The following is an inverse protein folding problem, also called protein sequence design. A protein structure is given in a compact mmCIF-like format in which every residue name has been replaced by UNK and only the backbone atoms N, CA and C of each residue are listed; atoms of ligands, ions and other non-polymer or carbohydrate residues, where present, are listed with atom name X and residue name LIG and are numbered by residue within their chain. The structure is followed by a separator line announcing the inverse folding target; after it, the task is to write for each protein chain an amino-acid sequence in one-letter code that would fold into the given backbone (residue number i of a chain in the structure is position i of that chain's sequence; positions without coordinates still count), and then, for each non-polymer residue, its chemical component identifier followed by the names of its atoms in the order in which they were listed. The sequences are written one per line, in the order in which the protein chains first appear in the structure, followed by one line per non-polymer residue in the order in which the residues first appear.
data_IF_489888537517
#
_entry.id   IF_489888537517
#
_cell.length_a   1.000
_cell.length_b   1.000
_cell.length_c   1.000
_cell.angle_alpha   90.00
_cell.angle_beta   90.00
_cell.angle_gamma   90.00
#
_symmetry.space_group_name_H-M   'P 1'
#
loop_
_entity.id
_entity.type
_entity.pdbx_description
1 polymer ?
#
# COMPACT_ATOMS: atom_id res chain seq x y z
N UNK A 1 21.98 24.82 11.83
CA UNK A 1 22.04 23.73 12.79
C UNK A 1 20.68 23.50 13.44
N UNK A 2 19.80 22.63 12.64
CA UNK A 2 18.22 22.56 13.09
C UNK A 2 18.21 21.77 13.88
N UNK A 3 17.86 22.61 14.96
CA UNK A 3 17.49 21.84 16.46
C UNK A 3 16.30 20.79 16.11
N UNK A 4 16.84 19.37 16.32
CA UNK A 4 15.86 18.48 16.19
C UNK A 4 15.42 18.59 17.38
N UNK A 5 14.18 19.06 18.25
CA UNK A 5 13.74 19.14 19.19
C UNK A 5 13.01 17.32 19.53
N UNK A 6 13.71 16.69 19.92
CA UNK A 6 12.75 15.43 20.52
C UNK A 6 11.70 15.44 21.14
N UNK A 7 10.37 15.69 21.13
CA UNK A 7 9.07 16.04 21.96
C UNK A 7 8.94 14.91 22.27
N UNK A 8 9.42 14.21 23.43
CA UNK A 8 8.26 13.01 23.91
C UNK A 8 7.21 13.08 24.40
N UNK A 9 6.46 12.42 23.99
CA UNK A 9 4.99 12.27 24.85
C UNK A 9 5.19 11.61 26.49
N UNK A 10 5.56 12.04 27.13
CA UNK A 10 6.46 11.23 28.76
C UNK A 10 5.11 10.07 29.12
N UNK A 11 3.77 10.60 28.95
CA UNK A 11 3.16 9.59 29.06
C UNK A 11 2.67 8.01 28.53
N UNK A 12 3.79 8.02 27.43
CA UNK A 12 3.49 6.88 26.73
C UNK A 12 4.84 6.34 26.65
N UNK A 13 5.32 5.26 27.38
CA UNK A 13 6.40 4.38 27.35
C UNK A 13 6.56 3.24 26.43
N UNK A 14 5.92 2.62 25.56
CA UNK A 14 5.22 1.79 25.30
C UNK A 14 5.69 2.47 23.81
N UNK A 15 6.65 1.35 22.70
CA UNK A 15 6.97 1.73 21.21
C UNK A 15 5.62 1.92 20.49
N UNK A 16 5.87 3.20 19.89
CA UNK A 16 4.48 4.03 19.19
C UNK A 16 4.39 2.81 17.71
N UNK A 17 3.99 2.21 16.96
CA UNK A 17 3.05 1.46 16.16
C UNK A 17 3.13 2.88 14.86
N UNK A 18 2.11 3.48 15.32
CA UNK A 18 1.28 4.67 14.37
C UNK A 18 1.47 5.66 14.87
N UNK A 19 1.25 6.76 13.68
CA UNK A 19 0.52 8.29 14.36
C UNK A 19 0.08 8.68 13.04
N UNK A 20 -1.20 9.47 13.69
CA UNK A 20 -2.28 9.63 12.60
C UNK A 20 -2.42 11.69 12.99
N UNK A 21 -2.08 12.46 12.54
CA UNK A 21 -2.64 14.31 12.62
C UNK A 21 -3.47 14.42 12.10
N UNK A 22 -4.61 14.89 12.51
CA UNK A 22 -5.85 15.36 11.82
C UNK A 22 -5.82 17.29 11.89
N UNK A 23 -6.32 17.62 10.83
CA UNK A 23 -6.58 18.73 10.32
C UNK A 23 -6.49 19.79 11.87
N UNK A 24 -7.97 18.88 12.43
CA UNK A 24 -8.61 19.30 13.86
C UNK A 24 -7.40 19.88 14.63
N UNK A 25 -6.04 19.24 14.85
CA UNK A 25 -5.07 19.18 15.40
C UNK A 25 -4.82 18.38 16.43
N UNK A 26 -5.74 17.12 16.38
CA UNK A 26 -5.76 15.85 17.12
C UNK A 26 -4.71 15.04 17.08
N UNK A 27 -4.11 14.41 17.54
CA UNK A 27 -3.22 13.61 17.13
C UNK A 27 -3.63 11.84 17.71
N UNK A 28 -3.82 11.22 16.69
CA UNK A 28 -3.97 9.71 17.33
C UNK A 28 -2.67 8.88 17.13
N UNK A 29 -2.26 7.88 18.26
CA UNK A 29 -1.20 6.97 18.28
C UNK A 29 -1.53 5.77 18.64
N UNK A 30 -0.93 5.07 18.03
CA UNK A 30 -1.18 3.64 18.18
C UNK A 30 0.32 2.60 18.66
N UNK A 31 0.37 2.08 19.79
CA UNK A 31 1.01 1.02 20.76
C UNK A 31 1.00 0.04 20.55
N UNK A 32 1.99 -0.98 21.15
CA UNK A 32 1.36 -2.71 21.63
C UNK A 32 0.47 -2.98 22.22
N UNK A 33 0.11 -1.56 22.94
CA UNK A 33 -0.57 -1.33 24.58
C UNK A 33 -2.25 -0.97 24.18
N UNK A 34 -2.41 -0.20 22.34
CA UNK A 34 -3.55 0.18 22.33
C UNK A 34 -3.45 1.39 21.60
N UNK A 35 -4.73 2.03 21.71
CA UNK A 35 -4.56 3.19 20.38
C UNK A 35 -5.12 4.72 21.97
N UNK A 36 -4.54 5.99 21.44
CA UNK A 36 -4.54 7.10 22.01
C UNK A 36 -5.04 7.99 21.41
N UNK A 37 -6.05 9.22 21.95
CA UNK A 37 -5.94 10.74 21.47
C UNK A 37 -5.04 11.54 22.28
N UNK A 38 -4.18 12.32 21.47
CA UNK A 38 -3.53 12.98 22.16
C UNK A 38 -3.85 14.75 21.22
N UNK A 39 -4.53 15.42 22.14
CA UNK A 39 -4.40 17.34 21.65
C UNK A 39 -3.34 17.88 21.48
N UNK A 40 -2.91 17.97 20.88
CA UNK A 40 -1.62 18.94 20.73
C UNK A 40 -1.57 20.61 21.31
N UNK A 41 -3.12 21.09 21.20
CA UNK A 41 -3.11 22.44 21.73
C UNK A 41 -3.41 22.29 23.15
N UNK A 42 -3.94 20.96 23.41
CA UNK A 42 -3.73 21.24 25.32
C UNK A 42 -3.38 20.24 26.07
N UNK A 43 -2.15 19.48 24.95
CA UNK A 43 -1.15 18.67 25.42
C UNK A 43 -1.82 17.48 26.17
N UNK A 44 -2.95 17.09 26.26
CA UNK A 44 -3.82 16.28 26.99
C UNK A 44 -3.39 15.07 26.00
N UNK A 45 -3.13 13.45 26.91
CA UNK A 45 -3.68 12.56 26.45
C UNK A 45 -4.18 11.50 26.94
N UNK A 46 -5.41 11.38 25.83
CA UNK A 46 -6.48 10.19 26.46
C UNK A 46 -6.16 8.74 26.12
N UNK A 47 -6.19 8.11 26.48
CA UNK A 47 -6.74 6.21 26.11
C UNK A 47 -7.84 6.00 25.32
N UNK A 48 -8.25 5.82 24.21
CA UNK A 48 -9.09 5.29 23.43
C UNK A 48 -10.02 4.01 23.87
N UNK A 49 -11.41 4.16 24.54
CA UNK A 49 -11.89 3.15 25.18
C UNK A 49 -12.31 1.13 24.60
N UNK A 50 -12.16 1.59 23.37
CA UNK A 50 -11.73 0.05 22.63
C UNK A 50 -10.27 -0.37 23.10
N UNK A 51 -8.67 0.30 23.28
CA UNK A 51 -7.75 -0.31 23.39
C UNK A 51 -8.06 -1.25 24.22
N UNK A 52 -7.96 -2.42 23.57
CA UNK A 52 -7.53 -3.88 24.85
C UNK A 52 -5.82 -3.85 25.23
N UNK A 53 -5.48 -3.66 25.83
CA UNK A 53 -4.22 -4.15 26.89
C UNK A 53 -3.77 -5.35 26.29
N UNK A 54 -2.37 -5.01 25.71
CA UNK A 54 -1.74 -6.23 25.13
C UNK A 54 -2.09 -6.95 23.80
N UNK A 55 -3.01 -6.07 23.21
CA UNK A 55 -3.21 -5.80 21.66
C UNK A 55 -2.89 -4.97 21.13
N UNK A 56 -1.94 -5.28 20.27
CA UNK A 56 -0.89 -4.29 19.13
C UNK A 56 -2.22 -3.98 18.05
N UNK A 57 -2.51 -2.44 18.16
CA UNK A 57 -2.77 -1.87 17.15
C UNK A 57 -2.04 -1.04 15.92
N UNK A 58 -2.34 -1.77 14.70
CA UNK A 58 -0.98 -1.52 13.93
C UNK A 58 -1.77 -1.04 12.99
N UNK A 59 -2.31 -0.51 11.85
CA UNK A 59 -2.97 0.69 11.00
C UNK A 59 -3.70 1.56 11.75
N UNK A 60 -3.62 2.86 11.00
CA UNK A 60 -4.41 3.80 11.68
C UNK A 60 -4.95 4.86 10.61
N UNK A 61 -5.25 5.50 10.09
CA UNK A 61 -6.08 6.14 9.48
C UNK A 61 -7.57 6.82 9.44
N UNK A 62 -7.74 8.39 8.93
CA UNK A 62 -9.03 8.89 8.65
C UNK A 62 -9.64 8.66 7.87
N UNK A 63 -11.02 8.34 7.27
CA UNK A 63 -11.72 8.93 6.20
C UNK A 63 -11.64 9.86 5.74
N UNK A 64 -12.54 10.16 4.58
CA UNK A 64 -12.74 11.82 4.36
C UNK A 64 -14.30 12.11 4.96
N UNK A 65 -14.78 11.69 5.88
CA UNK A 65 -15.54 11.85 6.85
C UNK A 65 -15.13 12.50 8.11
N UNK A 66 -13.44 12.11 8.28
CA UNK A 66 -13.13 12.59 9.81
C UNK A 66 -12.96 11.46 10.69
N UNK A 67 -13.82 10.50 10.00
CA UNK A 67 -14.11 9.04 11.11
C UNK A 67 -12.53 8.49 11.17
N UNK A 68 -11.57 7.54 11.95
CA UNK A 68 -10.93 7.08 12.66
C UNK A 68 -10.87 5.91 12.68
N UNK A 69 -10.31 4.37 11.82
CA UNK A 69 -9.77 3.58 11.39
C UNK A 69 -8.69 3.23 12.07
N UNK A 70 -9.04 1.97 12.93
CA UNK A 70 -8.05 1.12 14.02
C UNK A 70 -7.89 -0.18 13.30
N UNK A 71 -6.48 -0.48 13.08
CA UNK A 71 -6.61 -2.39 12.78
C UNK A 71 -6.33 -2.85 13.82
N UNK A 72 -6.56 -3.70 14.56
CA UNK A 72 -6.26 -4.29 16.07
C UNK A 72 -5.65 -5.81 15.36
N UNK A 73 -4.19 -5.60 15.28
CA UNK A 73 -3.49 -6.73 14.83
C UNK A 73 -4.46 -7.38 13.19
N UNK A 74 -4.68 -9.04 13.13
CA UNK A 74 -5.39 -9.65 12.64
C UNK A 74 -6.66 -10.10 13.27
N UNK A 75 -7.36 -9.80 13.91
CA UNK A 75 -8.40 -9.77 14.53
C UNK A 75 -9.81 -8.86 14.28
N UNK A 76 -9.65 -7.87 13.99
CA UNK A 76 -10.54 -6.53 14.06
C UNK A 76 -10.27 -5.22 13.12
N UNK A 77 -11.39 -4.85 12.54
CA UNK A 77 -11.07 -3.02 12.57
C UNK A 77 -11.82 -2.56 13.25
N UNK A 78 -11.30 -1.25 14.05
CA UNK A 78 -12.35 -0.61 15.02
C UNK A 78 -12.49 1.16 14.46
N UNK A 79 -13.91 1.09 13.80
CA UNK A 79 -14.29 2.83 13.51
C UNK A 79 -14.54 3.35 14.60
N UNK A 80 -13.63 4.82 14.63
CA UNK A 80 -14.07 5.45 15.50
C UNK A 80 -14.45 6.74 15.58
N UNK A 81 -15.47 7.77 15.74
CA UNK A 81 -16.34 9.01 15.59
C UNK A 81 -16.13 9.58 16.53
N UNK A 82 -14.39 10.36 16.55
CA UNK A 82 -14.21 11.39 17.28
C UNK A 82 -15.29 12.83 17.63
N UNK A 83 -16.45 12.96 16.73
CA UNK A 83 -17.37 14.06 17.11
C UNK A 83 -18.38 13.11 18.55
N UNK A 84 -18.56 12.36 18.19
CA UNK A 84 -19.52 11.55 19.75
C UNK A 84 -19.20 10.86 20.19
N UNK A 85 -17.54 10.31 20.57
CA UNK A 85 -17.18 9.37 20.81
C UNK A 85 -17.74 7.90 20.90
N UNK A 86 -18.01 7.44 19.65
CA UNK A 86 -18.24 6.14 19.53
C UNK A 86 -17.64 5.36 18.63
N UNK A 87 -17.85 4.28 19.05
CA UNK A 87 -17.23 3.10 18.14
C UNK A 87 -17.94 1.69 17.98
N UNK A 88 -17.38 1.29 16.54
CA UNK A 88 -18.18 -0.27 16.20
C UNK A 88 -16.96 -0.92 15.61
N UNK A 89 -16.55 -1.83 16.16
CA UNK A 89 -15.74 -3.27 16.12
C UNK A 89 -16.39 -3.69 14.79
N UNK A 90 -15.51 -4.64 13.97
CA UNK A 90 -15.80 -5.80 12.67
C UNK A 90 -14.76 -6.30 12.65
N UNK A 91 -15.10 -7.80 13.53
CA UNK A 91 -13.99 -8.73 13.72
C UNK A 91 -14.14 -9.27 12.01
N UNK A 92 -12.65 -9.27 12.05
CA UNK A 92 -12.16 -10.46 10.66
C UNK A 92 -12.70 -11.80 10.98
N UNK A 93 -12.95 -12.37 9.77
CA UNK A 93 -13.24 -13.93 9.77
C UNK A 93 -11.69 -14.55 10.25
N UNK A 94 -12.23 -15.66 11.48
CA UNK A 94 -10.14 -16.32 11.55
C UNK A 94 -10.39 -16.81 10.79
N UNK A 95 -8.80 -16.74 10.28
CA UNK A 95 -7.85 -17.08 8.91
C UNK A 95 -6.45 -17.15 9.15
N UNK A 96 -5.55 -17.39 9.05
CA UNK A 96 -3.82 -17.35 8.69
C UNK A 96 -3.72 -16.25 8.14
N UNK A 97 -3.46 -15.09 9.27
CA UNK A 97 -2.67 -14.06 8.17
C UNK A 97 -1.46 -14.13 7.37
N UNK A 98 -1.54 -14.30 5.90
CA UNK A 98 -0.29 -14.26 4.99
C UNK A 98 -0.36 -13.40 4.52
N UNK A 99 -1.23 -11.86 4.59
CA UNK A 99 -1.04 -11.07 3.47
C UNK A 99 -0.96 -9.41 4.10
N UNK A 100 -1.25 -8.40 3.31
CA UNK A 100 -0.84 -7.43 3.72
C UNK A 100 -2.97 -6.92 4.27
N UNK A 101 -2.67 -5.94 4.82
CA UNK A 101 -3.96 -4.53 5.05
C UNK A 101 -4.01 -3.83 4.17
N UNK A 102 -4.87 -3.45 3.42
CA UNK A 102 -5.25 -2.65 2.51
C UNK A 102 -6.70 -1.93 2.36
N UNK A 103 -6.64 -1.09 1.95
CA UNK A 103 -8.02 -0.23 2.19
C UNK A 103 -7.94 1.16 0.91
N UNK A 104 -9.35 1.05 -0.12
CA UNK A 104 -9.79 1.99 -1.03
C UNK A 104 -11.40 2.24 -0.74
N UNK A 105 -11.17 4.23 -0.70
CA UNK A 105 -12.40 4.80 -0.52
C UNK A 105 -13.50 4.79 -1.76
N UNK A 106 -14.51 4.21 -2.08
CA UNK A 106 -15.28 4.25 -2.68
C UNK A 106 -16.36 5.61 -3.24
N UNK A 107 -16.40 6.55 -1.70
CA UNK A 107 -17.09 7.19 -2.18
C UNK A 107 -18.60 7.01 -1.42
N UNK A 108 -19.61 7.24 -1.68
CA UNK A 108 -20.90 7.01 -1.28
C UNK A 108 -21.21 5.59 -1.42
N UNK A 109 -20.64 4.52 -1.86
CA UNK A 109 -20.38 3.52 -2.04
C UNK A 109 -20.08 2.51 -0.88
N UNK A 110 -19.36 3.44 0.09
CA UNK A 110 -18.76 3.22 1.19
C UNK A 110 -17.12 2.93 1.23
N UNK A 111 -16.36 1.99 1.93
CA UNK A 111 -15.12 1.30 1.61
C UNK A 111 -15.21 -0.01 1.72
N UNK A 112 -14.05 -0.41 0.26
CA UNK A 112 -13.28 -1.63 0.49
C UNK A 112 -12.01 -1.88 1.11
N UNK A 113 -11.90 -2.58 2.05
CA UNK A 113 -10.99 -3.34 2.89
C UNK A 113 -9.90 -4.61 2.30
N UNK A 114 -9.19 -4.95 2.44
CA UNK A 114 -8.54 -6.25 1.95
C UNK A 114 -7.96 -7.09 3.68
N UNK A 115 -8.37 -7.80 3.74
CA UNK A 115 -7.62 -8.55 5.16
C UNK A 115 -6.59 -8.81 5.19
N UNK A 116 -5.56 -9.36 5.91
CA UNK A 116 -4.75 -9.81 5.95
C UNK A 116 -4.86 -11.43 6.00
N UNK A 117 -5.81 -12.09 6.25
CA UNK A 117 -6.41 -13.35 5.40
C UNK A 117 -6.49 -13.16 4.07
N UNK A 118 -6.71 -12.14 3.06
CA UNK A 118 -6.48 -12.12 1.79
C UNK A 118 -8.23 -11.96 1.52
N UNK A 119 -9.08 -11.84 2.49
CA UNK A 119 -10.41 -11.36 2.38
C UNK A 119 -10.54 -10.24 1.96
N UNK A 120 -11.92 -9.61 1.02
CA UNK A 120 -12.69 -8.40 0.63
C UNK A 120 -13.56 -8.34 1.58
N UNK A 121 -13.66 -7.24 2.13
CA UNK A 121 -14.59 -6.28 2.63
C UNK A 121 -15.13 -5.15 2.28
N UNK A 122 -16.45 -4.97 2.26
CA UNK A 122 -17.27 -3.72 1.79
C UNK A 122 -17.51 -3.17 3.31
N UNK A 123 -17.26 -1.92 3.56
CA UNK A 123 -17.95 -1.45 5.07
C UNK A 123 -18.77 -0.21 4.47
N UNK A 124 -20.30 -0.76 4.18
CA UNK A 124 -21.40 0.53 4.29
C UNK A 124 -21.72 1.76 5.37
N UNK A 125 -21.66 2.57 4.70
CA UNK A 125 -21.31 4.08 5.98
C UNK A 125 -22.68 3.66 6.09
N UNK A 126 -23.94 3.82 5.58
CA UNK A 126 -25.25 4.28 6.30
C UNK A 126 -25.68 3.22 6.94
N UNK A 127 -25.84 1.91 6.78
CA UNK A 127 -25.82 0.73 7.61
C UNK A 127 -24.51 0.46 9.06
N UNK A 128 -23.94 1.49 8.80
CA UNK A 128 -22.23 0.62 9.69
C UNK A 128 -22.31 -0.73 9.82
N UNK A 129 -22.09 -1.25 9.30
CA UNK A 129 -22.08 -2.78 8.44
C UNK A 129 -20.65 -3.01 7.28
N UNK A 130 -20.10 -3.97 7.93
CA UNK A 130 -19.10 -4.89 7.29
C UNK A 130 -19.60 -6.62 6.66
N UNK A 131 -19.38 -6.09 5.31
CA UNK A 131 -19.78 -7.65 4.30
C UNK A 131 -18.81 -8.40 3.89
N UNK A 132 -18.30 -9.19 3.43
CA UNK A 132 -17.86 -10.08 2.83
C UNK A 132 -18.42 -9.46 1.17
N UNK A 133 -17.32 -9.14 0.24
CA UNK A 133 -17.73 -8.97 -1.04
C UNK A 133 -18.43 -10.15 -1.85
N UNK A 134 -18.15 -11.38 -2.05
CA UNK A 134 -17.99 -12.50 -2.61
C UNK A 134 -19.82 -13.20 -1.68
N UNK A 135 -20.10 -12.14 -0.50
CA UNK A 135 -21.33 -12.73 -0.12
C UNK A 135 -22.59 -11.60 -0.66
N UNK A 136 -21.80 -10.55 -1.39
CA UNK A 136 -23.12 -9.53 -1.81
C UNK A 136 -23.44 -9.59 -3.25
N UNK A 137 -24.59 -9.84 -3.54
CA UNK A 137 -25.25 -10.21 -4.67
C UNK A 137 -24.82 -8.49 -5.40
N UNK A 138 -24.39 -9.07 -6.52
CA UNK A 138 -23.94 -10.32 -7.62
C UNK A 138 -22.89 -10.99 -7.59
N UNK A 139 -21.98 -10.66 -6.15
CA UNK A 139 -20.40 -10.80 -6.81
C UNK A 139 -20.66 -12.26 -6.07
N UNK A 140 -21.28 -12.97 -5.59
CA UNK A 140 -21.58 -14.51 -4.85
C UNK A 140 -21.31 -15.42 -5.62
N UNK A 141 -22.25 -15.28 -7.22
CA UNK A 141 -21.94 -16.33 -8.55
C UNK A 141 -20.35 -15.89 -8.68
N UNK A 142 -19.71 -15.20 -9.46
CA UNK A 142 -18.68 -15.21 -9.97
C UNK A 142 -17.23 -15.14 -8.92
N UNK A 143 -16.87 -14.17 -7.93
CA UNK A 143 -16.08 -14.60 -7.25
C UNK A 143 -15.38 -15.68 -6.65
N UNK A 144 -14.88 -16.14 -7.51
CA UNK A 144 -13.77 -17.14 -6.23
C UNK A 144 -13.48 -17.21 -5.29
N UNK A 145 -13.79 -18.20 -4.01
CA UNK A 145 -13.12 -18.40 -3.07
C UNK A 145 -11.68 -18.19 -2.86
N UNK A 146 -10.99 -17.63 -2.95
CA UNK A 146 -9.40 -17.37 -3.34
C UNK A 146 -8.84 -16.20 -2.19
N UNK A 147 -7.84 -15.94 -2.02
CA UNK A 147 -7.12 -15.48 -1.14
C UNK A 147 -6.91 -14.20 -2.06
N UNK A 148 -6.73 -13.02 -2.15
CA UNK A 148 -6.30 -11.30 -2.76
C UNK A 148 -5.33 -10.98 -1.83
N UNK A 149 -4.20 -10.71 -2.57
CA UNK A 149 -3.12 -9.90 -2.07
C UNK A 149 -3.34 -8.19 -2.10
N UNK A 150 -3.60 -8.00 -2.98
CA UNK A 150 -4.03 -6.17 -3.46
C UNK A 150 -5.08 -6.12 -3.84
N UNK A 151 -5.82 -4.98 -3.99
CA UNK A 151 -6.76 -4.27 -4.06
C UNK A 151 -6.60 -3.04 -4.49
N UNK A 152 -7.40 -2.34 -6.09
CA UNK A 152 -7.36 -1.03 -6.34
C UNK A 152 -8.32 -0.68 -6.66
N UNK A 153 -9.11 0.50 -6.77
CA UNK A 153 -10.19 0.91 -6.89
C UNK A 153 -9.30 2.50 -7.91
N UNK A 154 -10.15 1.95 -9.20
CA UNK A 154 -9.78 3.38 -10.39
C UNK A 154 -10.65 4.10 -10.24
N UNK A 155 -9.86 5.33 -11.08
CA UNK A 155 -10.75 6.51 -11.13
C UNK A 155 -12.07 6.39 -11.68
N UNK A 156 -12.31 5.52 -12.66
CA UNK A 156 -13.30 4.83 -13.51
C UNK A 156 -14.61 4.22 -12.46
N UNK A 157 -14.20 3.51 -11.18
CA UNK A 157 -15.11 2.85 -10.53
C UNK A 157 -14.71 1.45 -10.29
N UNK A 158 -13.84 1.38 -11.16
CA UNK A 158 -13.81 -0.11 -11.05
C UNK A 158 -12.55 -0.91 -10.60
N UNK A 159 -13.19 -1.79 -9.41
CA UNK A 159 -12.18 -2.29 -8.41
C UNK A 159 -11.32 -3.43 -8.92
N UNK A 160 -9.99 -3.41 -9.04
CA UNK A 160 -9.18 -4.40 -9.64
C UNK A 160 -8.56 -5.22 -8.38
N UNK A 161 -8.79 -6.69 -8.53
CA UNK A 161 -8.08 -7.78 -7.53
C UNK A 161 -6.83 -8.49 -7.58
N UNK A 162 -6.30 -7.99 -7.18
CA UNK A 162 -4.62 -9.41 -7.02
C UNK A 162 -5.03 -10.58 -6.41
N UNK A 163 -4.94 -11.93 -7.33
CA UNK A 163 -4.91 -13.31 -6.36
C UNK A 163 -3.68 -13.53 -6.28
N UNK A 164 -3.44 -14.85 -5.70
CA UNK A 164 -2.43 -15.02 -5.11
C UNK A 164 -1.56 -16.59 -6.59
N UNK A 165 -3.10 -16.79 -7.57
CA UNK A 165 -2.78 -18.00 -8.41
C UNK A 165 -3.25 -17.93 -9.54
N UNK A 166 -4.40 -17.14 -9.67
CA UNK A 166 -5.40 -16.44 -10.59
C UNK A 166 -5.40 -15.52 -11.39
N UNK A 167 -4.24 -14.78 -10.99
CA UNK A 167 -3.81 -13.35 -11.70
C UNK A 167 -4.98 -12.46 -11.53
N UNK A 168 -5.51 -11.25 -12.17
CA UNK A 168 -5.98 -10.32 -11.92
C UNK A 168 -7.44 -10.34 -12.02
N UNK A 169 -8.55 -9.82 -11.41
CA UNK A 169 -9.96 -9.55 -11.41
C UNK A 169 -10.03 -8.24 -11.37
N UNK A 170 -11.28 -8.01 -12.47
CA UNK A 170 -11.58 -6.68 -12.45
C UNK A 170 -13.12 -6.64 -12.49
N UNK A 171 -13.56 -5.59 -11.01
CA UNK A 171 -14.93 -5.86 -11.00
C UNK A 171 -15.77 -4.06 -11.25
N UNK A 172 -16.53 -4.12 -12.08
CA UNK A 172 -17.73 -3.20 -12.44
C UNK A 172 -18.45 -3.07 -12.04
N UNK A 173 -19.05 -2.28 -10.76
CA UNK A 173 -19.99 -1.79 -10.37
C UNK A 173 -20.73 -0.98 -11.90
N UNK A 174 -22.20 -0.44 -11.91
CA UNK A 174 -23.21 -1.54 -11.64
C UNK A 174 -23.21 -2.81 -12.51
N UNK A 175 -22.46 -2.46 -13.51
CA UNK A 175 -22.09 -3.95 -14.32
C UNK A 175 -22.33 -5.53 -13.42
N UNK A 176 -22.42 -6.16 -13.70
CA UNK A 176 -22.72 -7.30 -13.40
C UNK A 176 -21.85 -8.18 -14.06
N UNK A 177 -20.41 -7.77 -14.03
CA UNK A 177 -19.04 -9.03 -14.36
C UNK A 177 -18.13 -8.68 -13.80
N UNK A 178 -17.66 -9.96 -13.04
CA UNK A 178 -16.00 -9.74 -13.15
C UNK A 178 -15.49 -10.62 -14.39
N UNK A 179 -14.59 -9.66 -14.79
CA UNK A 179 -13.36 -10.64 -15.91
C UNK A 179 -12.25 -10.96 -15.04
N UNK A 180 -11.73 -12.38 -15.25
CA UNK A 180 -10.76 -12.94 -14.69
C UNK A 180 -9.43 -12.74 -16.01
N UNK A 181 -8.73 -11.89 -15.92
CA UNK A 181 -7.80 -11.51 -16.96
C UNK A 181 -6.85 -12.54 -16.92
N UNK A 182 -6.86 -13.42 -17.21
CA UNK A 182 -5.94 -15.06 -17.33
C UNK A 182 -4.98 -15.25 -18.36
N UNK A 183 -5.20 -14.69 -19.85
CA UNK A 183 -4.34 -14.72 -20.59
C UNK A 183 -3.64 -13.21 -21.30
N UNK A 184 -2.88 -13.52 -20.72
CA UNK A 184 -1.83 -12.23 -21.64
C UNK A 184 -1.26 -13.38 -23.03
N UNK A 185 -2.20 -12.51 -24.00
CA UNK A 185 -1.42 -13.16 -25.34
C UNK A 185 -0.09 -12.79 -25.60
N UNK A 186 0.48 -13.91 -26.02
CA UNK A 186 1.54 -14.03 -26.31
C UNK A 186 2.32 -12.85 -26.77
N UNK A 187 3.00 -11.80 -26.39
CA UNK A 187 3.92 -10.88 -27.12
C UNK A 187 4.42 -11.88 -27.71
N UNK A 188 4.83 -11.74 -28.79
CA UNK A 188 6.19 -11.95 -29.84
C UNK A 188 7.49 -11.79 -28.81
N UNK A 189 7.57 -11.20 -28.07
CA UNK A 189 9.34 -10.69 -26.94
C UNK A 189 9.36 -11.82 -26.24
N UNK A 190 8.21 -12.53 -25.56
CA UNK A 190 8.18 -12.86 -24.45
C UNK A 190 8.27 -14.77 -24.31
N UNK A 191 9.35 -15.48 -24.26
CA UNK A 191 9.71 -16.70 -23.87
C UNK A 191 7.91 -17.57 -23.36
N UNK A 192 7.17 -18.43 -23.61
CA UNK A 192 6.30 -18.88 -23.60
C UNK A 192 5.71 -19.35 -21.78
N UNK A 193 7.19 -19.28 -20.98
CA UNK A 193 7.53 -19.45 -19.20
C UNK A 193 6.30 -17.72 -18.75
N UNK A 194 6.70 -17.12 -19.10
CA UNK A 194 6.33 -15.82 -18.66
C UNK A 194 4.98 -15.49 -18.76
N UNK A 195 4.00 -15.54 -19.13
CA UNK A 195 2.60 -15.26 -19.95
C UNK A 195 1.79 -15.86 -18.78
N UNK A 196 1.96 -16.42 -17.52
CA UNK A 196 0.79 -16.92 -16.85
C UNK A 196 0.92 -16.06 -15.66
N UNK A 197 -0.62 -15.55 -15.59
CA UNK A 197 -0.66 -14.29 -14.20
C UNK A 197 -0.46 -15.41 -12.99
N UNK A 198 0.15 -16.59 -12.93
CA UNK A 198 0.43 -17.75 -11.93
C UNK A 198 1.27 -17.06 -10.78
N UNK A 199 2.03 -15.78 -11.15
CA UNK A 199 3.43 -15.08 -11.02
C UNK A 199 3.07 -14.76 -9.35
N UNK A 200 2.21 -14.62 -9.04
CA UNK A 200 1.85 -14.18 -7.66
C UNK A 200 1.94 -12.75 -8.07
N UNK A 201 1.00 -11.96 -7.77
CA UNK A 201 0.97 -10.20 -8.11
C UNK A 201 1.40 -9.69 -7.07
N UNK A 202 1.95 -8.90 -6.32
CA UNK A 202 2.68 -7.95 -5.56
C UNK A 202 1.97 -6.57 -5.33
N UNK A 203 1.85 -6.21 -6.77
CA UNK A 203 1.53 -4.39 -6.63
C UNK A 203 0.69 -4.22 -7.90
N UNK A 204 -0.30 -3.18 -7.50
CA UNK A 204 -1.46 -3.01 -8.70
C UNK A 204 -1.26 -1.13 -8.23
N UNK A 205 -0.96 -0.45 -9.57
CA UNK A 205 -1.30 0.83 -9.46
C UNK A 205 -1.74 1.29 -10.81
N UNK A 206 -2.26 2.27 -10.50
CA UNK A 206 -2.95 3.36 -11.82
C UNK A 206 -2.28 4.40 -11.67
N UNK A 207 -1.58 4.42 -12.72
CA UNK A 207 -1.02 6.00 -13.39
C UNK A 207 -1.72 6.90 -13.75
N UNK A 208 -1.30 8.07 -13.46
CA UNK A 208 -2.21 9.55 -13.98
C UNK A 208 -3.11 9.31 -15.83
N UNK A 209 -1.90 8.75 -16.76
CA UNK A 209 -2.59 8.59 -17.92
C UNK A 209 -3.78 7.51 -18.11
N UNK A 210 -3.99 7.02 -16.55
CA UNK A 210 -4.94 5.86 -16.65
C UNK A 210 -4.20 4.36 -17.22
N UNK A 211 -3.19 4.17 -17.42
CA UNK A 211 -2.31 2.51 -17.51
C UNK A 211 -2.72 2.31 -15.69
N UNK A 212 -2.61 0.63 -15.46
CA UNK A 212 -2.65 -0.04 -14.98
C UNK A 212 -1.17 -0.63 -14.62
N UNK A 213 -0.49 -0.48 -13.76
CA UNK A 213 0.63 -1.42 -13.74
C UNK A 213 0.70 -2.67 -12.55
N UNK A 214 1.31 -4.11 -13.43
CA UNK A 214 1.13 -5.42 -12.03
C UNK A 214 2.19 -5.46 -11.93
N UNK A 215 2.57 -5.07 -10.66
CA UNK A 215 4.13 -6.21 -10.03
C UNK A 215 3.90 -7.38 -9.87
N UNK A 216 4.66 -8.34 -10.23
CA UNK A 216 4.35 -9.48 -9.80
C UNK A 216 5.65 -10.07 -8.71
N UNK A 217 5.73 -11.36 -8.05
CA UNK A 217 6.90 -12.15 -7.20
C UNK A 217 8.23 -12.21 -8.27
N UNK A 218 8.21 -12.69 -9.57
CA UNK A 218 8.78 -13.65 -10.36
C UNK A 218 9.50 -12.77 -11.40
N UNK A 219 9.27 -11.62 -11.17
CA UNK A 219 10.41 -10.20 -12.05
C UNK A 219 9.29 -10.08 -13.51
N UNK A 220 8.33 -10.32 -12.99
CA UNK A 220 7.56 -8.89 -14.66
C UNK A 220 6.97 -7.96 -14.26
N UNK A 221 7.18 -7.05 -14.72
CA UNK A 221 5.98 -5.83 -14.41
C UNK A 221 5.21 -5.56 -15.69
N UNK A 222 4.02 -5.64 -15.69
CA UNK A 222 2.86 -5.73 -16.89
C UNK A 222 2.27 -4.05 -16.59
N UNK A 223 2.48 -3.40 -18.24
CA UNK A 223 1.26 -2.80 -18.25
C UNK A 223 0.54 -2.88 -18.97
N UNK A 224 -1.05 -2.30 -18.38
CA UNK A 224 -2.18 -2.67 -19.19
C UNK A 224 -2.87 -1.32 -18.99
N UNK A 225 -3.73 -1.30 -20.34
CA UNK A 225 -4.15 0.14 -20.87
C UNK A 225 -6.12 -0.20 -19.81
N UNK A 226 -6.81 0.71 -19.86
CA UNK A 226 -7.74 0.84 -18.87
C UNK A 226 -9.21 -0.47 -18.83
N UNK A 227 -8.81 -1.00 -20.14
CA UNK A 227 -9.87 -2.52 -20.74
C UNK A 227 -8.77 -3.58 -19.85
N UNK A 228 -8.25 -3.28 -19.42
CA UNK A 228 -7.18 -4.74 -18.76
C UNK A 228 -6.10 -5.12 -20.07
N UNK A 229 -5.98 -4.58 -21.63
CA UNK A 229 -5.46 -5.15 -22.14
C UNK A 229 -3.90 -5.15 -22.10
N UNK A 230 -2.89 -6.40 -22.19
CA UNK A 230 -1.48 -5.65 -21.68
C UNK A 230 -0.99 -5.02 -23.08
N UNK A 231 -0.20 -3.54 -22.60
CA UNK A 231 -0.05 -2.87 -23.55
C UNK A 231 1.78 -3.44 -23.67
N UNK A 232 2.18 -4.04 -22.58
CA UNK A 232 3.78 -3.88 -22.58
C UNK A 232 4.22 -5.03 -21.52
N UNK A 233 4.93 -5.68 -21.16
CA UNK A 233 5.79 -6.90 -20.66
C UNK A 233 7.23 -5.82 -19.82
N UNK A 234 7.82 -5.94 -18.66
CA UNK A 234 9.05 -5.83 -18.79
C UNK A 234 9.86 -6.77 -18.35
N UNK A 235 10.71 -7.76 -18.80
CA UNK A 235 10.51 -8.86 -17.88
C UNK A 235 12.09 -8.42 -17.53
N UNK A 236 12.24 -9.23 -16.20
CA UNK A 236 13.23 -9.02 -15.34
C UNK A 236 15.28 -8.66 -16.31
N UNK A 237 15.11 -9.74 -17.51
CA UNK A 237 16.25 -10.10 -17.84
C UNK A 237 16.84 -8.45 -18.81
N UNK A 238 15.76 -8.03 -19.08
CA UNK A 238 16.07 -6.14 -19.60
C UNK A 238 16.35 -5.01 -18.93
N UNK A 239 15.25 -5.33 -17.44
CA UNK A 239 15.35 -4.10 -16.55
C UNK A 239 15.38 -4.61 -15.51
N UNK A 240 16.07 -5.50 -14.91
CA UNK A 240 16.32 -5.66 -13.43
C UNK A 240 15.87 -5.42 -12.30
N UNK A 241 14.52 -5.66 -12.87
CA UNK A 241 13.58 -5.00 -11.73
C UNK A 241 13.14 -6.19 -10.79
N UNK A 242 13.59 -7.86 -10.73
CA UNK A 242 13.14 -8.38 -9.95
C UNK A 242 11.59 -8.52 -9.25
N UNK A 243 11.25 -9.24 -8.22
CA UNK A 243 10.02 -9.21 -7.36
C UNK A 243 9.53 -7.54 -7.23
N UNK A 244 8.19 -6.67 -8.11
CA UNK A 244 8.14 -5.37 -8.01
C UNK A 244 6.97 -5.52 -6.59
N UNK A 245 7.01 -4.95 -5.47
CA UNK A 245 6.08 -5.06 -4.05
C UNK A 245 5.44 -3.91 -4.18
N UNK A 246 5.49 -2.62 -4.48
CA UNK A 246 4.85 -1.35 -4.68
C UNK A 246 5.66 -0.32 -5.95
N UNK A 247 4.29 0.00 -6.29
CA UNK A 247 4.71 1.01 -7.30
C UNK A 247 3.81 2.44 -7.15
N UNK A 248 4.67 3.68 -7.21
CA UNK A 248 4.09 4.75 -6.96
C UNK A 248 4.59 5.79 -8.28
N UNK A 249 3.53 6.72 -8.40
CA UNK A 249 3.73 7.85 -9.75
C UNK A 249 4.34 8.98 -8.77
N UNK A 250 4.90 9.59 -8.91
CA UNK A 250 5.55 11.16 -8.37
C UNK A 250 4.41 12.06 -9.16
N UNK A 251 4.89 13.51 -8.43
CA UNK A 251 4.78 14.47 -9.14
C UNK A 251 4.58 14.94 -10.19
N UNK A 252 5.79 14.37 -10.77
CA UNK A 252 6.58 14.86 -11.59
C UNK A 252 6.25 13.98 -13.11
N UNK A 253 5.20 12.70 -12.95
CA UNK A 253 5.14 11.65 -13.66
C UNK A 253 6.50 10.88 -13.58
N UNK A 254 7.35 10.21 -13.12
CA UNK A 254 7.91 9.57 -12.49
C UNK A 254 7.51 8.64 -12.14
N UNK A 255 7.13 7.22 -12.87
CA UNK A 255 6.87 6.06 -11.42
C UNK A 255 8.28 5.34 -10.84
N UNK A 256 8.15 5.18 -9.52
CA UNK A 256 8.72 4.25 -8.95
C UNK A 256 8.60 2.56 -8.78
N UNK A 257 9.68 2.17 -8.59
CA UNK A 257 9.05 0.61 -8.73
C UNK A 257 9.75 0.40 -6.91
N UNK A 258 9.61 -0.63 -5.51
CA UNK A 258 9.58 -0.98 -5.06
C UNK A 258 10.32 -1.91 -5.38
N UNK A 259 11.64 -2.89 -4.80
CA UNK A 259 11.31 -4.33 -5.52
C UNK A 259 12.25 -4.66 -4.31
N UNK A 260 12.03 -6.42 -4.27
CA UNK A 260 12.64 -7.28 -3.57
C UNK A 260 14.19 -7.89 -4.31
N UNK A 261 15.28 -7.30 -2.82
CA UNK A 261 16.92 -7.32 -3.59
C UNK A 261 17.37 -6.91 -4.77
N UNK A 262 16.86 -6.14 -5.25
CA UNK A 262 17.06 -5.32 -6.78
C UNK A 262 17.38 -3.72 -6.14
N UNK A 263 17.07 -3.18 -5.12
CA UNK A 263 17.07 -1.88 -4.93
C UNK A 263 15.68 -1.15 -5.30
N UNK A 264 15.89 0.23 -5.91
CA UNK A 264 14.92 1.24 -5.75
C UNK A 264 14.58 1.35 -7.32
N UNK A 265 13.94 1.26 -7.80
CA UNK A 265 13.96 1.34 -9.41
C UNK A 265 12.96 2.69 -10.15
N UNK A 266 13.66 3.98 -10.55
CA UNK A 266 12.96 4.93 -11.25
C UNK A 266 12.78 4.71 -12.49
N UNK A 267 11.64 4.80 -13.24
CA UNK A 267 11.51 5.31 -14.30
C UNK A 267 10.80 6.20 -14.93
N UNK A 268 11.28 6.90 -15.64
CA UNK A 268 10.98 8.41 -16.31
C UNK A 268 10.65 8.47 -17.68
N UNK A 269 9.68 8.84 -18.07
CA UNK A 269 9.48 9.28 -19.63
C UNK A 269 10.47 9.59 -20.45
N UNK A 270 10.81 9.10 -21.56
CA UNK A 270 11.89 8.98 -22.80
C UNK A 270 11.50 8.62 -23.82
N UNK A 271 11.12 9.30 -24.70
CA UNK A 271 10.61 9.54 -26.22
C UNK A 271 11.76 8.83 -26.71
N UNK A 272 12.72 8.68 -26.32
CA UNK A 272 13.94 7.83 -27.09
C UNK A 272 14.21 6.63 -26.94
N UNK A 273 13.45 6.09 -26.12
CA UNK A 273 13.54 4.61 -25.36
C UNK A 273 11.99 3.57 -26.61
N UNK A 274 12.59 2.78 -26.58
CA UNK A 274 11.50 1.38 -27.06
C UNK A 274 10.52 1.34 -26.33
N UNK A 275 10.32 1.89 -25.43
CA UNK A 275 9.21 1.54 -24.19
C UNK A 275 8.45 3.01 -24.03
N UNK A 276 8.98 3.88 -24.27
CA UNK A 276 8.85 5.43 -23.91
C UNK A 276 9.57 5.49 -22.23
N UNK A 277 10.14 4.77 -21.46
CA UNK A 277 10.54 4.80 -20.41
C UNK A 277 11.77 4.91 -20.12
N UNK A 278 12.86 5.26 -19.61
CA UNK A 278 14.00 5.28 -19.47
C UNK A 278 14.33 5.13 -17.77
N UNK A 279 15.02 3.95 -17.17
CA UNK A 279 14.87 2.65 -16.59
C UNK A 279 16.42 3.58 -15.63
N UNK A 280 15.93 3.39 -14.44
CA UNK A 280 17.10 3.80 -13.50
C UNK A 280 17.20 2.99 -11.87
N UNK A 281 18.57 2.27 -11.91
CA UNK A 281 18.25 1.34 -10.51
C UNK A 281 19.43 2.23 -9.52
N UNK A 282 18.36 2.45 -8.24
CA UNK A 282 19.66 2.50 -7.13
C UNK A 282 19.57 1.48 -5.87
N UNK A 283 20.58 0.82 -5.80
CA UNK A 283 21.26 -0.16 -4.79
C UNK A 283 21.77 -0.23 -3.89
N UNK A 284 21.98 -0.90 -2.95
CA UNK A 284 22.99 -0.26 -1.90
C UNK A 284 24.41 -0.21 -2.00
N UNK A 285 25.04 0.39 -1.74
CA UNK A 285 26.80 0.23 -1.58
C UNK A 285 27.02 0.51 -0.26
N UNK A 286 27.80 -0.34 0.32
CA UNK A 286 28.55 -0.19 1.39
C UNK A 286 29.46 0.74 1.94
N UNK A 287 29.98 0.71 0.94
CA UNK A 287 31.42 1.72 0.55
C UNK A 287 30.61 3.24 0.56
N UNK A 288 29.09 3.36 0.20
CA UNK A 288 28.86 4.51 -0.26
C UNK A 288 27.56 4.86 1.10
N UNK A 289 27.88 5.90 1.72
CA UNK A 289 27.08 6.29 3.03
C UNK A 289 25.55 6.71 2.02
N UNK A 290 25.67 7.27 0.79
CA UNK A 290 24.25 7.99 0.22
C UNK A 290 23.60 7.23 -0.55
N UNK A 291 23.91 5.74 -0.66
CA UNK A 291 23.67 4.67 -1.05
C UNK A 291 22.26 4.28 -0.80
N UNK A 292 20.73 3.87 -1.19
CA UNK A 292 20.11 3.03 -0.57
C UNK A 292 20.33 2.50 0.77
N UNK A 293 19.72 2.40 1.70
CA UNK A 293 20.23 1.55 2.92
C UNK A 293 20.12 0.03 2.34
N UNK A 294 19.36 -0.63 2.07
CA UNK A 294 19.04 -2.00 1.58
C UNK A 294 18.35 -2.03 0.43
N UNK A 295 18.37 -3.49 -0.21
CA UNK A 295 18.29 -3.52 -1.47
C UNK A 295 16.60 -3.89 -1.59
N UNK A 296 15.87 -4.36 -0.17
CA UNK A 296 14.84 -4.74 0.15
C UNK A 296 14.07 -3.68 -0.07
N UNK A 297 13.57 -3.24 -0.94
CA UNK A 297 12.61 -2.31 -0.40
C UNK A 297 10.88 -2.50 -0.48
N UNK A 298 10.64 -1.78 0.19
CA UNK A 298 9.12 -2.43 0.64
C UNK A 298 7.68 -1.38 -0.12
N UNK A 299 8.18 -0.03 0.05
CA UNK A 299 7.11 1.12 -0.02
C UNK A 299 7.82 2.26 -0.75
N UNK A 300 7.37 3.01 -1.46
CA UNK A 300 7.91 4.51 -1.85
C UNK A 300 6.48 5.56 -1.27
N UNK A 301 6.81 6.43 -0.76
CA UNK A 301 5.75 7.59 -0.60
C UNK A 301 6.17 8.86 -0.64
N UNK A 302 5.32 9.40 -1.84
CA UNK A 302 5.42 11.24 -1.94
C UNK A 302 4.71 11.92 -0.94
N UNK A 303 5.34 12.65 0.28
CA UNK A 303 4.45 13.33 1.19
C UNK A 303 3.76 14.76 0.46
N UNK A 304 3.03 15.31 1.08
CA UNK A 304 2.39 16.72 0.84
C UNK A 304 3.49 17.68 0.33
N UNK A 305 4.29 17.74 0.85
CA UNK A 305 5.43 18.91 0.19
C UNK A 305 6.61 18.26 -0.56
N UNK A 306 6.32 17.33 -1.10
CA UNK A 306 6.97 17.00 -2.23
C UNK A 306 8.29 15.99 -2.00
N UNK A 307 8.47 15.65 -0.75
CA UNK A 307 9.54 14.65 -0.53
C UNK A 307 9.02 13.15 -0.63
N UNK A 308 9.80 12.46 -1.01
CA UNK A 308 10.37 10.83 -1.24
C UNK A 308 10.98 10.05 -0.47
N UNK A 309 10.31 9.51 0.35
CA UNK A 309 10.21 8.13 1.34
C UNK A 309 10.25 6.79 1.05
N UNK A 310 11.26 6.36 1.15
CA UNK A 310 11.47 4.72 1.23
C UNK A 310 11.51 3.71 2.12
N UNK A 311 10.60 2.75 2.24
CA UNK A 311 10.65 2.20 3.21
C UNK A 311 11.23 0.60 2.90
N UNK A 312 12.14 0.34 3.96
CA UNK A 312 12.91 -1.39 3.43
C UNK A 312 12.85 -2.13 4.54
N UNK A 313 12.69 -3.24 4.39
CA UNK A 313 13.31 -4.35 5.16
C UNK A 313 14.70 -3.88 5.57
N UNK A 314 14.88 -4.16 6.99
CA UNK A 314 16.01 -4.08 7.23
C UNK A 314 16.65 -2.90 7.35
N UNK A 315 16.55 -2.16 6.51
CA UNK A 315 16.85 -0.62 6.33
C UNK A 315 16.62 0.56 6.75
N UNK A 316 15.63 0.28 7.46
CA UNK A 316 14.86 1.30 7.96
C UNK A 316 13.69 2.68 6.91
N UNK A 317 14.20 3.54 7.12
CA UNK A 317 13.36 4.65 6.28
C UNK A 317 14.54 5.49 5.71
N UNK A 318 14.74 5.92 4.42
CA UNK A 318 15.62 6.43 3.74
C UNK A 318 14.24 7.67 2.96
N UNK A 319 15.39 9.14 2.71
CA UNK A 319 14.62 10.13 2.22
C UNK A 319 15.49 10.57 1.19
N UNK A 320 14.72 10.30 0.10
CA UNK A 320 15.49 10.92 -1.26
C UNK A 320 15.72 12.11 -1.35
N UNK A 321 17.07 12.50 -1.87
CA UNK A 321 17.82 13.74 -2.27
C UNK A 321 17.77 14.07 -3.64
N UNK A 322 17.50 14.42 -4.44
CA UNK A 322 18.08 15.12 -5.55
C UNK A 322 18.85 16.22 -5.50
N UNK A 323 20.16 16.88 -5.82
CA UNK A 323 21.12 17.94 -5.78
C UNK A 323 21.75 17.73 -7.42
N UNK A 324 21.12 18.45 -8.45
CA UNK A 324 21.82 18.59 -9.85
C UNK A 324 21.46 17.27 -10.80
N UNK A 325 20.17 16.72 -10.36
CA UNK A 325 20.08 15.49 -11.37
C UNK A 325 20.50 14.25 -10.65
N UNK A 326 21.48 14.58 -9.31
CA UNK A 326 22.23 13.02 -9.07
C UNK A 326 20.67 13.06 -7.41
N UNK A 327 20.46 11.70 -7.39
CA UNK A 327 19.86 11.13 -6.55
C UNK A 327 20.62 10.47 -5.54
N UNK A 328 20.60 10.27 -4.07
CA UNK A 328 21.12 10.49 -2.62
C UNK A 328 19.74 9.90 -1.97
N UNK A 329 20.52 9.02 -1.00
CA UNK A 329 19.44 8.47 0.03
C UNK A 329 19.80 9.37 1.35
N UNK A 330 18.80 9.91 2.36
CA UNK A 330 18.97 9.87 3.87
C UNK A 330 18.67 9.37 4.31
N UNK A 331 19.72 8.60 5.31
CA UNK A 331 19.15 7.17 6.24
C UNK A 331 18.22 8.23 7.31
N UNK A 332 16.90 8.11 7.62
CA UNK A 332 16.50 8.39 8.36
C UNK A 332 16.09 7.78 10.30
N UNK A 333 15.91 6.72 9.80
CA UNK A 333 15.37 5.95 10.66
C UNK A 333 16.22 4.58 11.03
N UNK A 334 17.60 4.33 11.12
CA UNK A 334 18.35 3.33 11.43
C UNK A 334 17.98 1.95 12.84
N UNK A 335 16.95 2.65 13.70
CA UNK A 335 16.53 1.77 14.65
C UNK A 335 15.53 0.50 13.87
N UNK A 336 14.56 0.61 13.15
CA UNK A 336 13.66 -0.55 12.71
C UNK A 336 14.50 -1.47 12.03
N UNK A 337 15.61 -2.05 12.54
CA UNK A 337 16.58 -2.92 11.50
C UNK A 337 15.61 -4.32 11.69
N UNK A 338 15.33 -4.73 12.49
CA UNK A 338 14.09 -6.03 12.73
C UNK A 338 12.75 -6.18 12.08
N UNK A 339 12.04 -4.78 12.00
CA UNK A 339 11.09 -4.26 11.11
C UNK A 339 10.76 -4.44 9.90
N UNK A 340 10.34 -4.78 8.77
CA UNK A 340 9.56 -4.29 7.59
C UNK A 340 9.39 -3.12 7.97
N UNK A 341 9.27 -1.54 6.87
CA UNK A 341 8.63 -0.11 7.52
C UNK A 341 7.41 -0.66 6.41
N UNK A 342 6.58 -1.26 6.58
CA UNK A 342 5.06 -1.25 5.88
C UNK A 342 4.25 -0.31 5.65
N UNK A 343 4.57 0.77 4.58
CA UNK A 343 3.69 1.84 4.61
C UNK A 343 3.52 3.07 5.29
N UNK A 344 3.87 4.25 4.70
CA UNK A 344 3.73 5.67 5.67
C UNK A 344 2.08 6.03 5.00
N UNK A 345 1.47 6.29 5.95
CA UNK A 345 -0.18 6.78 5.45
C UNK A 345 -0.58 7.91 6.24
#
# INVERSE_FOLDING_TARGET
ASDVYKRQIPEIDQPISNILVTESGLMYITTVDGAYEYNIGYKQLTKLPFSIAGKKVGMIFNDKYDKIWFQEGNEALTYYDPLNKSNHRFPFPKQNAIGNFEKQDAGEQGMFFLTPGGEILLFDREKLEMTRINQLKPFSDDLPDQLFFHLLLDKDGILWLASTGSGVYKVNFPKKQFQLLTEVSPSPVVPERSTSWNQGIRALFQAQNGDIWVGTRWQALYRLDRNGQVKQIFSDKNYLLGAVYHIMEDKDGNLWFSTKGNGLVKAEPDMNSPHGLRFTRYINDPKNPNSISNNDVYFTYQDSQGRIWVGLLGGGLNLISEENGAITFIHKYNGLKQYPAYGLY
#
